data_IF_563178335780
#
_entry.id   IF_563178335780
#
_cell.length_a   1.000
_cell.length_b   1.000
_cell.length_c   1.000
_cell.angle_alpha   90.00
_cell.angle_beta   90.00
_cell.angle_gamma   90.00
#
_symmetry.space_group_name_H-M   'P 1'
#
loop_
_entity.id
_entity.type
_entity.pdbx_description
1 polymer ?
#
# COMPACT_ATOMS: atom_id res chain seq x y z
N UNK A 1 -5.30 29.12 30.84
CA UNK A 1 -5.33 27.43 30.65
C UNK A 1 -6.61 26.95 29.83
N UNK A 2 -7.78 26.77 29.91
CA UNK A 2 -8.83 26.83 29.04
C UNK A 2 -9.01 27.13 27.42
N UNK A 3 -8.45 28.16 27.61
CA UNK A 3 -8.71 28.81 26.27
C UNK A 3 -7.29 28.01 25.23
N UNK A 4 -6.54 28.12 25.60
CA UNK A 4 -5.11 27.49 24.91
C UNK A 4 -5.72 25.73 24.44
N UNK A 5 -6.39 25.08 25.48
CA UNK A 5 -7.28 23.52 24.97
C UNK A 5 -8.31 24.03 24.36
N UNK A 6 -8.68 25.01 23.87
CA UNK A 6 -10.26 24.97 22.89
C UNK A 6 -9.62 25.02 21.59
N UNK A 7 -8.46 25.96 21.55
CA UNK A 7 -7.58 26.38 20.26
C UNK A 7 -7.01 25.32 19.87
N UNK A 8 -6.48 24.36 20.53
CA UNK A 8 -5.75 23.15 20.47
C UNK A 8 -6.88 21.86 19.86
N UNK A 9 -8.23 22.00 20.16
CA UNK A 9 -9.26 21.25 19.63
C UNK A 9 -9.63 21.62 18.18
N UNK A 10 -9.81 23.06 18.28
CA UNK A 10 -10.21 23.74 16.92
C UNK A 10 -8.96 23.11 16.07
N UNK A 11 -7.85 23.91 16.50
CA UNK A 11 -6.52 23.53 15.27
C UNK A 11 -6.76 21.66 14.97
N UNK A 12 -6.70 20.69 15.39
CA UNK A 12 -6.85 19.43 15.70
C UNK A 12 -8.12 18.95 14.73
N UNK A 13 -8.65 19.51 14.79
CA UNK A 13 -10.60 19.25 14.11
C UNK A 13 -10.10 19.76 12.51
N UNK A 14 -9.53 20.58 12.59
CA UNK A 14 -9.41 21.36 11.17
C UNK A 14 -8.23 20.71 9.94
N UNK A 15 -7.34 20.25 11.00
CA UNK A 15 -6.05 19.80 10.53
C UNK A 15 -6.13 18.36 9.67
N UNK A 16 -6.72 17.43 10.72
CA UNK A 16 -6.91 15.73 10.16
C UNK A 16 -7.74 15.67 8.70
N UNK A 17 -9.49 16.47 9.10
CA UNK A 17 -9.53 16.22 7.88
C UNK A 17 -8.80 17.14 6.46
N UNK A 18 -8.39 18.17 6.62
CA UNK A 18 -7.25 18.51 5.56
C UNK A 18 -6.25 17.95 5.15
N UNK A 19 -5.49 16.95 5.91
CA UNK A 19 -4.66 15.89 5.70
C UNK A 19 -5.07 14.65 4.87
N UNK A 20 -6.46 14.02 5.57
CA UNK A 20 -6.87 13.34 4.98
C UNK A 20 -7.58 13.17 3.33
N UNK A 21 -7.79 14.75 3.06
CA UNK A 21 -8.01 14.79 1.82
C UNK A 21 -6.78 15.24 0.76
N UNK A 22 -6.20 15.37 1.71
CA UNK A 22 -4.61 15.36 0.88
C UNK A 22 -4.36 14.36 0.47
N UNK A 23 -4.06 13.50 1.14
CA UNK A 23 -3.33 12.46 0.78
C UNK A 23 -4.52 11.23 -0.02
N UNK A 24 -5.89 11.52 0.02
CA UNK A 24 -6.57 11.03 -0.89
C UNK A 24 -6.35 11.74 -2.24
N UNK A 25 -6.29 12.79 -2.21
CA UNK A 25 -6.09 13.66 -3.56
C UNK A 25 -4.40 13.02 -4.23
N UNK A 26 -3.70 13.00 -3.34
CA UNK A 26 -2.43 12.36 -4.22
C UNK A 26 -2.64 11.18 -4.53
N UNK A 27 -3.25 10.33 -3.90
CA UNK A 27 -3.35 8.73 -4.19
C UNK A 27 -4.44 8.79 -5.41
N UNK A 28 -5.08 9.36 -5.57
CA UNK A 28 -6.00 9.70 -7.25
C UNK A 28 -4.58 10.11 -7.88
N UNK A 29 -4.37 11.05 -8.06
CA UNK A 29 -3.05 11.52 -8.61
C UNK A 29 -2.28 10.49 -9.42
N UNK A 30 -1.43 9.55 -7.78
CA UNK A 30 -0.22 8.58 -8.52
C UNK A 30 -1.16 7.49 -9.31
N UNK A 31 -2.47 7.48 -9.34
CA UNK A 31 -3.29 6.26 -10.37
C UNK A 31 -3.13 6.97 -11.93
N UNK A 32 -2.77 7.84 -12.10
CA UNK A 32 -2.61 8.41 -13.83
C UNK A 32 -1.75 7.85 -14.47
N UNK A 33 -0.43 7.35 -13.99
CA UNK A 33 0.90 6.85 -14.86
C UNK A 33 0.90 5.44 -14.35
N UNK A 34 -0.55 4.71 -13.57
CA UNK A 34 0.29 3.80 -12.91
C UNK A 34 -0.78 2.58 -13.68
N UNK A 35 -0.19 1.40 -13.69
CA UNK A 35 -0.37 -0.34 -14.58
C UNK A 35 -0.79 -0.66 -13.41
N UNK A 36 -0.92 -0.46 -12.39
CA UNK A 36 -1.43 -0.98 -10.96
C UNK A 36 0.44 -1.78 -10.33
N UNK A 37 -0.22 -2.68 -9.67
CA UNK A 37 0.48 -4.04 -9.59
C UNK A 37 0.58 -4.53 -10.96
N UNK A 38 0.91 -4.17 -12.29
CA UNK A 38 1.14 -5.50 -13.20
C UNK A 38 1.93 -6.37 -13.36
N UNK A 39 1.21 -7.44 -12.77
CA UNK A 39 2.52 -8.77 -12.85
C UNK A 39 2.64 -9.64 -14.05
N UNK A 40 3.13 -9.95 -14.73
CA UNK A 40 2.98 -11.10 -15.78
C UNK A 40 2.26 -12.20 -15.50
N UNK A 41 1.83 -12.76 -14.15
CA UNK A 41 1.01 -13.74 -13.99
C UNK A 41 0.40 -13.51 -12.43
N UNK A 42 -1.29 -13.85 -13.27
CA UNK A 42 -2.48 -13.37 -12.64
C UNK A 42 -2.43 -14.16 -10.77
N UNK A 43 -1.71 -15.21 -10.73
CA UNK A 43 -1.85 -15.99 -9.28
C UNK A 43 -1.09 -15.80 -8.35
N UNK A 44 0.05 -14.22 -8.98
CA UNK A 44 0.78 -13.58 -7.79
C UNK A 44 -0.31 -12.66 -6.62
N UNK A 45 -0.28 -13.94 -5.50
CA UNK A 45 -1.16 -12.55 -4.20
C UNK A 45 -0.63 -11.44 -3.60
N UNK A 46 -1.57 -10.56 -3.05
CA UNK A 46 -1.25 -9.33 -2.67
C UNK A 46 -1.06 -8.14 -3.43
N UNK A 47 -1.29 -8.62 -4.75
CA UNK A 47 -1.64 -7.41 -5.66
C UNK A 47 -2.67 -6.19 -5.45
N UNK A 48 -3.65 -6.38 -5.21
CA UNK A 48 -4.80 -5.41 -4.62
C UNK A 48 -4.38 -4.72 -3.48
N UNK A 49 -3.44 -5.21 -2.20
CA UNK A 49 -2.89 -4.91 -1.04
C UNK A 49 -1.80 -3.86 -1.30
N UNK A 50 -1.00 -4.20 -2.51
CA UNK A 50 -0.19 -3.43 -2.84
C UNK A 50 -0.18 -2.35 -3.91
N UNK A 51 -1.34 -2.39 -4.22
CA UNK A 51 -1.68 -0.80 -5.51
C UNK A 51 -1.09 0.28 -5.37
N UNK A 52 -1.15 0.53 -4.13
CA UNK A 52 -0.78 2.00 -3.54
C UNK A 52 0.35 2.43 -3.30
N UNK A 53 0.88 1.20 -3.28
CA UNK A 53 2.61 1.13 -3.41
C UNK A 53 3.29 1.27 -4.82
N UNK A 54 2.28 0.00 -5.51
CA UNK A 54 2.99 0.22 -7.02
C UNK A 54 2.12 1.47 -7.81
N UNK A 55 1.17 2.51 -7.67
CA UNK A 55 1.18 3.45 -8.02
C UNK A 55 1.83 4.24 -8.02
N UNK A 56 2.74 4.85 -7.20
CA UNK A 56 3.59 5.30 -6.61
C UNK A 56 5.17 5.29 -7.39
N UNK A 57 5.79 3.67 -7.23
CA UNK A 57 6.33 3.25 -7.90
C UNK A 57 6.30 3.39 -9.81
N UNK A 58 5.28 3.40 -10.35
CA UNK A 58 5.05 3.76 -11.40
C UNK A 58 5.71 4.74 -11.56
N UNK A 59 4.67 6.04 -10.72
CA UNK A 59 5.41 7.12 -10.96
C UNK A 59 6.91 7.76 -10.89
N UNK A 60 7.36 6.62 -10.19
CA UNK A 60 8.48 6.83 -10.09
C UNK A 60 9.37 6.49 -10.81
N UNK A 61 8.70 5.54 -11.72
CA UNK A 61 9.52 4.89 -13.03
C UNK A 61 9.78 6.04 -14.22
N UNK A 62 8.05 5.99 -14.24
CA UNK A 62 7.85 7.10 -14.86
C UNK A 62 8.73 8.46 -15.31
N UNK A 63 8.95 9.53 -13.80
CA UNK A 63 9.22 10.80 -13.72
C UNK A 63 10.01 10.88 -12.67
N UNK A 64 10.19 9.82 -12.04
CA UNK A 64 11.68 10.12 -11.39
C UNK A 64 13.11 10.48 -11.86
N UNK A 65 13.22 10.46 -12.69
CA UNK A 65 14.52 10.97 -13.88
C UNK A 65 14.46 12.41 -13.85
N UNK A 66 13.23 12.92 -14.15
CA UNK A 66 12.82 14.52 -14.01
C UNK A 66 13.67 15.17 -12.12
N UNK A 67 13.85 14.03 -11.61
CA UNK A 67 13.27 14.87 -10.05
C UNK A 67 14.58 14.04 -9.26
N UNK A 68 15.74 13.71 -10.18
CA UNK A 68 16.78 12.93 -10.26
C UNK A 68 17.12 12.20 -9.17
N UNK A 69 15.73 10.80 -9.03
CA UNK A 69 16.10 10.00 -8.52
C UNK A 69 16.67 9.07 -9.48
N UNK A 70 17.39 7.53 -9.15
CA UNK A 70 17.31 6.48 -9.80
C UNK A 70 16.47 5.53 -9.40
N UNK A 71 16.51 4.41 -10.64
CA UNK A 71 16.02 3.23 -10.36
C UNK A 71 15.62 2.86 -8.96
N UNK A 72 16.93 2.41 -8.06
CA UNK A 72 17.09 1.75 -6.76
C UNK A 72 16.27 2.78 -5.96
N UNK A 73 16.28 4.09 -6.19
CA UNK A 73 15.89 4.86 -5.01
C UNK A 73 14.07 4.91 -5.24
N UNK A 74 13.59 4.40 -6.77
CA UNK A 74 12.59 4.23 -7.04
C UNK A 74 12.44 2.43 -6.21
N UNK A 75 12.73 1.62 -6.37
CA UNK A 75 12.87 0.51 -5.73
C UNK A 75 12.84 0.52 -4.37
N UNK A 76 13.65 0.95 -4.09
CA UNK A 76 14.07 1.03 -2.47
C UNK A 76 12.47 1.74 -1.88
N UNK A 77 12.13 2.15 -2.15
CA UNK A 77 10.43 3.31 -1.71
C UNK A 77 9.57 2.51 -2.11
N UNK A 78 9.72 1.75 -3.00
CA UNK A 78 8.88 0.71 -3.51
C UNK A 78 8.54 -0.44 -2.62
N UNK A 79 9.71 -1.09 -1.84
CA UNK A 79 9.85 -1.96 -0.75
C UNK A 79 9.34 -1.24 0.58
N UNK A 80 9.66 -0.32 0.68
CA UNK A 80 9.74 0.63 2.28
C UNK A 80 7.93 0.69 1.87
N UNK A 81 7.50 1.28 1.12
CA UNK A 81 5.69 1.50 1.02
C UNK A 81 5.21 -0.09 1.48
N UNK A 82 5.53 -1.02 0.42
CA UNK A 82 5.02 -2.05 0.64
C UNK A 82 4.96 -3.11 2.01
N UNK A 83 6.29 -2.52 2.91
CA UNK A 83 6.56 -2.99 4.08
C UNK A 83 6.02 -2.63 5.03
N UNK A 84 5.10 -1.25 5.05
CA UNK A 84 4.56 0.15 5.68
C UNK A 84 3.09 -0.50 5.33
N UNK A 85 2.37 -1.07 3.62
CA UNK A 85 1.52 -1.53 4.17
C UNK A 85 1.38 -3.19 4.65
N UNK A 86 2.33 -3.99 5.12
CA UNK A 86 2.53 -5.08 5.97
C UNK A 86 2.36 -4.65 7.53
N UNK A 87 2.79 -3.86 8.00
CA UNK A 87 3.27 -3.46 9.05
C UNK A 87 1.13 -2.56 9.45
N UNK A 88 0.36 -2.10 8.68
CA UNK A 88 -0.92 -1.92 8.96
C UNK A 88 -1.75 -3.36 9.40
N UNK A 89 -1.51 -4.39 8.71
CA UNK A 89 -1.89 -5.60 8.89
C UNK A 89 -1.46 -6.37 10.14
N UNK A 90 -2.59 -6.38 11.20
CA UNK A 90 -1.97 -7.53 12.36
C UNK A 90 -1.16 -8.51 11.81
N UNK A 91 -0.29 -9.01 12.67
CA UNK A 91 0.84 -9.95 12.03
C UNK A 91 -0.10 -11.48 11.90
N UNK A 92 -0.96 -11.69 11.84
CA UNK A 92 -1.23 -13.22 10.94
C UNK A 92 -2.33 -13.16 9.96
N UNK A 93 -2.34 -11.72 9.50
CA UNK A 93 -3.07 -11.78 8.23
C UNK A 93 -2.36 -11.61 7.14
N UNK A 94 -2.56 -12.70 6.07
CA UNK A 94 -2.29 -12.58 4.93
C UNK A 94 -3.33 -11.67 4.46
N UNK A 95 -2.20 -10.57 3.15
CA UNK A 95 -2.46 -9.99 2.38
C UNK A 95 -4.11 -9.33 2.31
N UNK A 96 -4.90 -8.78 3.08
CA UNK A 96 -6.10 -8.64 3.32
C UNK A 96 -6.95 -7.39 2.87
N UNK A 97 -7.42 -8.46 1.60
CA UNK A 97 -8.22 -7.98 0.50
C UNK A 97 -9.15 -7.08 0.88
N UNK A 98 -9.60 -7.10 2.29
CA UNK A 98 -10.80 -6.32 2.95
C UNK A 98 -10.59 -4.64 3.71
N UNK A 99 -10.09 -3.53 2.67
CA UNK A 99 -10.51 -2.24 2.89
C UNK A 99 -11.95 -2.41 2.70
N UNK A 100 -12.81 -2.81 3.71
CA UNK A 100 -13.83 -2.41 3.68
C UNK A 100 -14.20 -1.39 4.62
N UNK A 101 -14.31 -0.20 4.05
CA UNK A 101 -14.85 1.55 4.93
C UNK A 101 -16.28 1.03 5.97
N UNK A 102 -15.38 1.87 7.23
CA UNK A 102 -16.46 1.82 8.14
C UNK A 102 -17.38 2.55 7.58
N UNK A 103 -18.36 2.07 6.64
CA UNK A 103 -19.69 2.79 6.62
C UNK A 103 -20.69 1.91 7.50
N UNK A 104 -21.32 3.01 8.80
CA UNK A 104 -22.04 2.62 9.84
C UNK A 104 -23.27 2.18 9.53
N UNK A 105 -24.11 1.29 10.42
CA UNK A 105 -25.12 0.84 10.31
C UNK A 105 -25.68 0.17 8.95
N UNK A 106 -26.16 -0.99 9.12
CA UNK A 106 -27.25 -1.56 10.28
C UNK A 106 -27.62 -3.45 10.07
N UNK A 107 -27.30 -4.12 11.28
CA UNK A 107 -27.74 -5.68 11.63
C UNK A 107 -27.31 -6.96 9.89
N UNK A 108 -28.01 -8.24 10.61
CA UNK A 108 -27.38 -8.70 11.63
C UNK A 108 -26.40 -10.02 11.66
N UNK A 109 -25.52 -9.86 12.34
CA UNK A 109 -24.37 -10.82 12.51
C UNK A 109 -25.23 -12.36 13.31
N UNK A 110 -26.69 -12.84 13.06
CA UNK A 110 -27.15 -13.59 13.82
C UNK A 110 -27.37 -15.00 12.90
N UNK A 111 -26.98 -15.31 11.27
CA UNK A 111 -26.87 -16.21 10.57
C UNK A 111 -25.39 -16.91 10.68
N UNK A 112 -24.38 -15.86 10.76
CA UNK A 112 -22.95 -16.75 10.95
C UNK A 112 -22.45 -17.52 11.91
N UNK A 113 -22.74 -16.91 13.03
CA UNK A 113 -23.02 -18.24 14.46
C UNK A 113 -24.05 -19.27 14.29
N UNK A 114 -24.48 -19.56 13.31
CA UNK A 114 -25.55 -20.56 13.26
C UNK A 114 -24.94 -21.67 12.00
N UNK A 115 -24.16 -21.49 11.39
CA UNK A 115 -23.26 -22.11 10.05
C UNK A 115 -22.15 -22.70 10.94
N UNK A 116 -21.42 -21.54 11.39
CA UNK A 116 -20.19 -22.06 12.49
C UNK A 116 -19.99 -23.61 13.66
N UNK A 117 -21.65 -23.50 13.76
CA UNK A 117 -21.96 -24.69 15.05
C UNK A 117 -22.39 -26.32 14.76
N UNK A 118 -22.12 -26.49 13.41
CA UNK A 118 -22.13 -27.95 12.71
C UNK A 118 -20.94 -29.07 12.06
N UNK A 119 -20.14 -28.33 12.01
CA UNK A 119 -18.57 -29.18 11.62
C UNK A 119 -18.06 -29.40 12.81
N UNK A 120 -17.77 -30.97 13.16
CA UNK A 120 -17.45 -31.41 14.08
C UNK A 120 -16.13 -31.74 13.74
N UNK A 121 -15.05 -31.15 14.99
CA UNK A 121 -13.61 -30.56 15.15
C UNK A 121 -12.90 -32.13 15.60
N UNK A 122 -12.22 -32.53 14.00
CA UNK A 122 -11.33 -33.58 14.61
C UNK A 122 -10.38 -33.30 13.40
N UNK A 123 -8.91 -32.39 13.82
CA UNK A 123 -8.03 -32.27 13.15
C UNK A 123 -7.63 -30.75 13.51
N UNK A 124 -6.73 -30.93 15.10
CA UNK A 124 -5.97 -29.58 15.79
C UNK A 124 -4.82 -29.77 14.61
N UNK A 125 -4.21 -30.66 14.00
CA UNK A 125 -2.93 -30.61 13.52
C UNK A 125 -2.00 -30.81 12.14
N UNK A 126 -3.66 -30.23 11.02
CA UNK A 126 -3.39 -30.02 9.69
C UNK A 126 -2.95 -28.28 9.60
N UNK A 127 -4.34 -27.73 10.18
CA UNK A 127 -3.84 -25.77 10.32
C UNK A 127 -2.63 -25.24 10.36
N UNK A 128 -1.57 -25.92 11.58
CA UNK A 128 -0.55 -24.93 11.85
C UNK A 128 0.57 -25.85 10.99
N UNK A 129 0.48 -26.64 9.82
CA UNK A 129 1.56 -26.86 9.10
C UNK A 129 1.00 -26.24 8.19
N UNK A 130 -0.15 -25.75 7.21
CA UNK A 130 -0.27 -24.87 6.48
C UNK A 130 -0.37 -23.44 6.01
N UNK A 131 -0.17 -22.76 8.01
CA UNK A 131 0.52 -21.98 7.92
C UNK A 131 1.71 -21.37 7.70
N UNK A 132 2.47 -22.52 7.74
CA UNK A 132 3.96 -22.38 7.77
C UNK A 132 4.32 -22.26 6.60
N UNK A 133 3.67 -22.92 5.45
CA UNK A 133 4.22 -22.72 4.17
C UNK A 133 3.23 -21.53 3.39
N UNK A 134 2.41 -20.41 3.81
CA UNK A 134 2.10 -19.28 3.52
C UNK A 134 3.02 -18.27 3.61
N UNK A 135 3.43 -17.91 2.51
CA UNK A 135 4.51 -16.43 1.83
C UNK A 135 3.29 -15.53 2.70
N UNK A 136 4.16 -14.95 3.95
CA UNK A 136 3.68 -13.39 4.58
C UNK A 136 3.61 -12.62 3.99
N UNK A 137 3.18 -11.43 4.20
CA UNK A 137 2.62 -10.07 3.45
C UNK A 137 4.48 -9.50 2.83
N UNK A 138 5.20 -9.72 3.81
CA UNK A 138 6.52 -9.08 3.68
C UNK A 138 7.41 -9.94 3.21
N UNK A 139 7.18 -11.49 3.01
CA UNK A 139 7.22 -12.65 1.92
C UNK A 139 7.35 -11.78 0.33
N UNK A 140 6.25 -11.65 0.45
CA UNK A 140 5.61 -10.98 -0.99
C UNK A 140 6.20 -10.03 -1.56
N UNK A 141 6.13 -8.23 -0.31
CA UNK A 141 6.58 -7.40 -0.48
C UNK A 141 8.46 -7.66 -1.17
N UNK A 142 9.32 -8.23 -0.60
CA UNK A 142 10.56 -8.98 -1.21
C UNK A 142 10.60 -9.46 -2.87
N UNK A 143 9.40 -10.46 -2.78
CA UNK A 143 9.55 -10.87 -4.08
C UNK A 143 8.94 -9.58 -5.12
N UNK A 144 8.03 -9.06 -4.89
CA UNK A 144 7.89 -7.63 -5.73
C UNK A 144 9.26 -7.07 -6.05
N UNK A 145 9.55 -6.47 -4.85
CA UNK A 145 11.05 -6.04 -5.14
C UNK A 145 12.05 -6.49 -6.09
N UNK A 146 12.21 -7.74 -5.67
CA UNK A 146 13.27 -8.49 -6.51
C UNK A 146 12.93 -8.62 -7.89
N UNK A 147 11.29 -8.92 -8.55
CA UNK A 147 11.09 -8.79 -9.84
C UNK A 147 11.51 -7.21 -10.24
N UNK A 148 11.11 -5.89 -9.65
CA UNK A 148 11.55 -4.80 -10.34
C UNK A 148 12.98 -4.55 -10.36
N UNK A 149 14.00 -5.17 -9.07
CA UNK A 149 14.85 -5.14 -9.80
C UNK A 149 15.90 -5.94 -10.65
N UNK A 150 15.33 -6.83 -10.74
CA UNK A 150 15.95 -7.55 -11.85
C UNK A 150 15.51 -7.10 -13.52
N UNK A 151 14.21 -6.73 -13.80
CA UNK A 151 13.60 -6.23 -14.84
C UNK A 151 12.90 -4.77 -15.22
N UNK A 152 13.27 -3.93 -14.27
CA UNK A 152 12.54 -2.47 -13.75
C UNK A 152 13.90 -1.22 -14.80
N UNK A 153 14.97 -1.78 -14.73
CA UNK A 153 15.75 -1.03 -15.47
C UNK A 153 14.95 -1.09 -17.56
N UNK A 154 14.72 -1.78 -17.76
CA UNK A 154 14.04 -1.79 -19.34
C UNK A 154 13.17 -0.95 -19.12
N UNK A 155 12.09 0.03 -18.14
CA UNK A 155 11.66 0.58 -18.13
C UNK A 155 11.54 1.77 -17.19
N UNK A 156 12.58 1.94 -16.67
CA UNK A 156 13.00 3.30 -15.60
C UNK A 156 13.93 4.33 -16.77
N UNK A 157 14.54 3.97 -17.98
CA UNK A 157 14.82 4.71 -18.73
C UNK A 157 14.07 5.27 -19.85
N UNK A 158 12.74 4.81 -19.76
CA UNK A 158 11.89 5.41 -20.90
C UNK A 158 10.95 6.73 -19.80
N UNK A 159 11.80 7.81 -20.18
CA UNK A 159 11.39 8.92 -19.19
C UNK A 159 10.20 9.70 -19.83
N UNK A 160 8.90 9.86 -19.25
CA UNK A 160 8.25 11.31 -19.62
C UNK A 160 9.21 12.88 -20.00
N UNK A 161 8.31 12.90 -20.99
CA UNK A 161 9.08 14.75 -21.24
C UNK A 161 9.20 15.53 -19.42
N UNK A 162 9.99 16.54 -19.34
CA UNK A 162 9.79 16.84 -18.72
C UNK A 162 9.36 18.24 -18.08
N UNK A 163 8.36 18.53 -19.10
CA UNK A 163 6.54 19.35 -18.80
C UNK A 163 5.99 18.62 -18.18
N UNK A 164 5.91 17.09 -18.31
CA UNK A 164 4.52 16.23 -17.76
C UNK A 164 5.14 15.82 -16.46
N UNK A 165 5.99 15.84 -15.81
CA UNK A 165 6.22 15.47 -14.29
C UNK A 165 6.04 16.42 -13.70
N UNK A 166 6.06 17.63 -13.31
CA UNK A 166 6.15 18.51 -12.57
C UNK A 166 4.88 18.20 -11.36
N UNK A 167 3.94 17.78 -11.93
CA UNK A 167 2.67 17.55 -11.01
C UNK A 167 2.61 16.30 -10.38
N UNK A 168 3.60 15.21 -10.45
CA UNK A 168 3.37 14.10 -9.70
C UNK A 168 4.52 14.47 -8.37
N UNK A 169 5.37 15.63 -8.89
CA UNK A 169 6.04 15.46 -7.53
C UNK A 169 5.72 14.86 -6.24
N UNK A 170 4.49 15.06 -5.87
CA UNK A 170 3.44 14.20 -4.47
C UNK A 170 3.85 12.56 -4.37
N UNK A 171 3.79 12.28 -5.97
CA UNK A 171 4.25 10.75 -5.84
C UNK A 171 5.89 10.20 -5.87
N UNK A 172 6.41 11.46 -5.35
CA UNK A 172 7.98 10.69 -5.64
C UNK A 172 8.36 10.38 -4.40
N UNK A 173 9.53 9.15 -3.98
CA UNK A 173 9.85 9.15 -3.03
C UNK A 173 10.54 10.12 -1.98
N UNK A 174 9.68 10.16 -0.83
CA UNK A 174 10.08 10.94 0.31
C UNK A 174 11.51 10.68 0.66
N UNK A 175 12.84 11.59 -0.16
CA UNK A 175 14.42 11.96 0.15
C UNK A 175 14.12 12.02 1.88
N UNK A 176 14.55 11.06 2.68
CA UNK A 176 15.03 11.46 3.84
C UNK A 176 16.27 12.53 3.82
N UNK A 177 16.34 13.47 3.50
CA UNK A 177 17.32 14.77 3.61
C UNK A 177 18.65 14.71 4.81
N UNK A 178 19.40 13.44 4.85
CA UNK A 178 20.28 13.24 5.40
C UNK A 178 21.41 14.76 5.47
N UNK A 179 21.09 15.91 5.86
CA UNK A 179 21.65 17.14 5.88
C UNK A 179 22.76 16.55 7.43
#
# INVERSE_FOLDING_TARGET
MKMLESALWILAALALPWIAAQDSSTDELCKINSNNCSVYFSWIPCQKHFHTACDRHDNCYFCGAHFNFTQNDCDNAFLSDMTALCAQATETAFCLEKRKRRETSSTPLRQLRLLEKLEPLNSLSDRDLLDFLRPTCSSWAKMYFTAVQLIGWWYFYDTANATYCPQFEPCMPQVSSTA
#
